data_IF_399443646896
#
_entry.id   IF_399443646896
#
_cell.length_a   1.000
_cell.length_b   1.000
_cell.length_c   1.000
_cell.angle_alpha   90.00
_cell.angle_beta   90.00
_cell.angle_gamma   90.00
#
_symmetry.space_group_name_H-M   'P 1'
#
loop_
_entity.id
_entity.type
_entity.pdbx_description
1 polymer ?
#
# COMPACT_ATOMS: atom_id res chain seq x y z
N UNK A 1 -15.20 -5.01 1.34
CA UNK A 1 -15.43 -3.36 1.24
C UNK A 1 -16.03 -2.98 -0.04
N UNK A 2 -16.54 -2.09 0.11
CA UNK A 2 -17.84 -1.06 -0.69
C UNK A 2 -16.87 -0.73 -1.83
N UNK A 3 -16.11 -0.06 -2.08
CA UNK A 3 -14.82 0.02 -3.30
C UNK A 3 -14.78 -0.56 -3.88
N UNK A 4 -14.04 -1.98 -3.54
CA UNK A 4 -13.91 -3.16 -4.32
C UNK A 4 -14.91 -3.75 -4.79
N UNK A 5 -16.02 -3.48 -4.41
CA UNK A 5 -17.20 -4.41 -4.83
C UNK A 5 -17.50 -3.21 -6.13
N UNK A 6 -17.52 -1.99 -6.03
CA UNK A 6 -18.37 -1.27 -6.79
C UNK A 6 -16.68 -0.99 -8.19
N UNK A 7 -15.88 -0.96 -7.93
CA UNK A 7 -14.96 -1.23 -9.15
C UNK A 7 -15.29 -2.63 -9.71
N UNK A 8 -15.09 -3.34 -9.13
CA UNK A 8 -15.58 -5.26 -9.53
C UNK A 8 -16.67 -5.30 -10.57
N UNK A 9 -18.10 -4.31 -9.91
CA UNK A 9 -19.17 -4.43 -11.07
C UNK A 9 -19.07 -3.21 -11.69
N UNK A 10 -17.90 -2.51 -12.53
CA UNK A 10 -17.85 -1.50 -13.79
C UNK A 10 -16.36 -1.88 -14.39
N UNK A 11 -15.30 -2.93 -13.90
CA UNK A 11 -14.02 -2.81 -14.90
C UNK A 11 -13.82 -4.36 -14.49
N UNK A 12 -13.01 -5.57 -15.90
CA UNK A 12 -13.26 -6.50 -15.75
C UNK A 12 -11.62 -6.95 -15.13
N UNK A 13 -10.72 -5.62 -14.39
CA UNK A 13 -9.81 -6.09 -13.60
C UNK A 13 -9.61 -4.79 -12.24
N UNK A 14 -9.06 -5.08 -11.39
CA UNK A 14 -9.29 -4.68 -10.29
C UNK A 14 -7.48 -4.72 -9.60
N UNK A 15 -6.75 -3.40 -9.46
CA UNK A 15 -5.66 -3.49 -8.87
C UNK A 15 -5.68 -2.49 -7.72
N UNK A 16 -5.11 -3.62 -6.81
CA UNK A 16 -5.41 -2.82 -5.06
C UNK A 16 -3.60 -2.82 -4.83
N UNK A 17 -3.81 -1.81 -4.93
CA UNK A 17 -2.15 -0.66 -4.84
C UNK A 17 -2.32 -0.40 -2.87
N UNK A 18 -1.17 -0.13 -2.23
CA UNK A 18 -0.67 -0.02 -1.15
C UNK A 18 0.61 -0.66 -0.23
N UNK A 19 0.94 0.17 1.06
CA UNK A 19 2.00 -0.05 1.73
C UNK A 19 1.56 -1.58 1.90
N UNK A 20 3.06 -2.00 2.16
CA UNK A 20 2.98 -3.77 2.61
C UNK A 20 2.00 -3.80 4.24
N UNK A 21 1.46 -4.90 4.23
CA UNK A 21 0.72 -5.23 5.48
C UNK A 21 -0.25 -4.89 5.49
N UNK A 22 -0.88 -3.47 4.98
CA UNK A 22 -2.12 -2.46 5.10
C UNK A 22 -3.45 -3.65 4.65
N UNK A 23 -3.60 -4.73 4.26
CA UNK A 23 -4.33 -5.90 4.18
C UNK A 23 -4.96 -5.78 2.74
N UNK A 24 -4.17 -5.67 1.42
CA UNK A 24 -4.72 -5.75 0.40
C UNK A 24 -5.34 -7.02 0.07
N UNK A 25 -4.43 -8.41 0.41
CA UNK A 25 -4.44 -9.61 0.27
C UNK A 25 -5.67 -10.25 1.20
N UNK A 26 -5.74 -9.75 2.06
CA UNK A 26 -6.92 -10.07 3.15
C UNK A 26 -8.42 -9.39 2.56
N UNK A 27 -8.54 -8.05 2.15
CA UNK A 27 -9.45 -7.34 1.23
C UNK A 27 -10.05 -8.44 0.35
N UNK A 28 -8.94 -8.46 -0.69
CA UNK A 28 -9.32 -9.23 -1.94
C UNK A 28 -9.69 -10.45 -1.72
N UNK A 29 -9.26 -11.83 -0.72
CA UNK A 29 -9.57 -12.79 -0.78
C UNK A 29 -11.41 -13.23 -0.45
N UNK A 30 -11.67 -11.65 0.66
CA UNK A 30 -13.29 -11.64 0.71
C UNK A 30 -14.00 -11.42 -0.69
N UNK A 31 -13.52 -11.12 -1.82
CA UNK A 31 -14.14 -10.96 -3.02
C UNK A 31 -14.12 -12.20 -3.76
N UNK A 32 -13.10 -13.06 -3.62
CA UNK A 32 -12.28 -13.54 -4.80
C UNK A 32 -13.35 -15.27 -4.72
N UNK A 33 -13.15 -15.60 -5.72
CA UNK A 33 -13.90 -17.35 -5.52
C UNK A 33 -12.74 -17.88 -6.14
N UNK A 34 -11.80 -17.63 -6.60
CA UNK A 34 -10.34 -18.41 -6.88
C UNK A 34 -9.44 -17.46 -6.59
N UNK A 35 -8.08 -18.41 -6.21
CA UNK A 35 -7.01 -17.61 -5.87
C UNK A 35 -5.70 -17.85 -6.47
N UNK A 36 -4.60 -17.28 -6.36
CA UNK A 36 -3.42 -17.83 -7.06
C UNK A 36 -2.14 -17.18 -6.61
N UNK A 37 -1.53 -17.28 -5.58
CA UNK A 37 -0.16 -16.66 -5.06
C UNK A 37 0.65 -17.22 -5.54
N UNK A 38 1.02 -16.06 -6.72
CA UNK A 38 2.68 -16.11 -7.37
C UNK A 38 3.74 -16.12 -6.48
N UNK A 39 3.87 -16.03 -4.77
CA UNK A 39 4.88 -16.00 -3.59
C UNK A 39 4.90 -17.04 -3.53
N UNK A 40 4.01 -18.40 -3.38
CA UNK A 40 3.67 -19.75 -2.45
C UNK A 40 5.25 -20.39 -2.48
N UNK A 41 5.71 -20.90 -1.65
CA UNK A 41 6.72 -20.83 -1.93
C UNK A 41 7.03 -22.67 -2.47
N UNK A 42 6.19 -23.27 -2.83
CA UNK A 42 5.56 -24.90 -2.78
C UNK A 42 4.99 -24.56 -4.50
N UNK A 43 5.10 -23.79 -5.27
CA UNK A 43 4.82 -23.13 -6.52
C UNK A 43 5.67 -22.10 -7.29
N UNK A 44 5.90 -21.56 -7.01
CA UNK A 44 6.58 -19.99 -6.91
C UNK A 44 7.43 -20.31 -8.16
N UNK A 45 8.21 -21.36 -8.38
CA UNK A 45 9.16 -21.55 -9.91
C UNK A 45 8.39 -22.13 -11.05
N UNK A 46 7.38 -23.21 -10.63
CA UNK A 46 6.27 -23.19 -11.44
C UNK A 46 5.61 -22.53 -12.33
N UNK A 47 4.95 -21.74 -11.31
CA UNK A 47 4.02 -20.18 -11.57
C UNK A 47 4.91 -19.38 -12.32
N UNK A 48 6.47 -18.99 -12.06
CA UNK A 48 7.17 -18.05 -13.01
C UNK A 48 7.08 -18.96 -14.15
N UNK A 49 7.70 -20.38 -14.48
CA UNK A 49 7.75 -20.80 -15.55
C UNK A 49 6.85 -20.46 -16.29
N UNK A 50 5.63 -20.73 -15.81
CA UNK A 50 4.24 -21.10 -15.82
C UNK A 50 4.09 -20.05 -17.37
N UNK A 51 4.20 -18.35 -16.39
CA UNK A 51 3.83 -17.74 -16.94
C UNK A 51 4.54 -16.86 -17.85
N UNK A 52 6.00 -17.30 -18.27
CA UNK A 52 6.91 -17.41 -19.34
C UNK A 52 6.61 -17.94 -20.64
N UNK A 53 5.86 -19.10 -20.22
CA UNK A 53 5.57 -20.04 -21.89
C UNK A 53 4.41 -19.53 -21.93
N UNK A 54 2.85 -19.49 -20.99
CA UNK A 54 1.74 -19.42 -21.72
C UNK A 54 0.96 -18.30 -20.21
N UNK A 55 1.43 -17.43 -19.59
CA UNK A 55 0.25 -16.85 -18.55
C UNK A 55 -1.03 -16.27 -18.77
N UNK A 56 -2.03 -16.89 -20.02
CA UNK A 56 -3.12 -17.66 -19.45
C UNK A 56 -3.88 -18.59 -18.95
N UNK A 57 -2.81 -19.58 -18.55
CA UNK A 57 -3.13 -21.01 -17.51
C UNK A 57 -3.14 -20.65 -16.58
N UNK A 58 -2.42 -19.47 -16.09
CA UNK A 58 -2.71 -18.73 -14.41
C UNK A 58 -4.11 -18.34 -14.51
N UNK A 59 -4.96 -17.59 -15.71
CA UNK A 59 -5.57 -17.02 -15.51
C UNK A 59 -7.01 -18.20 -15.21
N UNK A 60 -7.19 -19.47 -15.70
CA UNK A 60 -8.01 -19.88 -14.83
C UNK A 60 -8.57 -20.02 -13.94
N UNK A 61 -10.04 -20.31 -13.37
CA UNK A 61 -10.01 -20.09 -12.03
C UNK A 61 -11.86 -19.47 -12.23
N UNK A 62 -12.23 -19.44 -11.45
CA UNK A 62 -13.70 -19.14 -10.55
C UNK A 62 -13.48 -17.05 -10.44
N UNK A 63 -14.34 -16.58 -11.32
CA UNK A 63 -14.39 -15.28 -11.28
C UNK A 63 -15.02 -14.65 -9.96
N UNK A 64 -14.86 -13.10 -9.35
CA UNK A 64 -13.64 -12.86 -9.46
C UNK A 64 -12.28 -13.60 -9.32
N UNK A 65 -11.20 -13.75 -9.96
CA UNK A 65 -10.08 -14.22 -9.71
C UNK A 65 -9.16 -13.87 -9.41
N UNK A 66 -8.44 -13.77 -7.97
CA UNK A 66 -7.27 -13.09 -7.30
C UNK A 66 -5.84 -13.63 -7.54
N UNK A 67 -5.12 -12.82 -8.03
CA UNK A 67 -3.85 -12.94 -8.62
C UNK A 67 -3.43 -12.08 -7.46
N UNK A 68 -2.71 -12.89 -6.47
CA UNK A 68 -1.54 -11.92 -5.23
C UNK A 68 0.09 -11.97 -5.34
N UNK A 69 0.52 -10.81 -5.16
CA UNK A 69 1.97 -10.69 -5.64
C UNK A 69 2.20 -10.45 -7.69
N UNK A 70 0.96 -10.20 -7.94
CA UNK A 70 1.19 -10.40 -9.40
C UNK A 70 2.32 -9.82 -10.16
N UNK A 71 2.98 -8.94 -9.66
CA UNK A 71 4.33 -8.32 -10.31
C UNK A 71 5.39 -9.25 -10.26
N UNK A 72 5.84 -10.43 -9.44
CA UNK A 72 6.34 -11.01 -10.17
C UNK A 72 6.37 -11.43 -11.07
N UNK A 73 5.33 -11.75 -11.88
CA UNK A 73 5.41 -12.16 -13.48
C UNK A 73 4.49 -10.74 -13.67
N UNK A 74 5.42 -9.66 -14.74
CA UNK A 74 4.71 -8.87 -15.01
C UNK A 74 3.66 -9.27 -16.46
N UNK A 75 4.17 -10.30 -17.56
CA UNK A 75 3.67 -10.64 -18.37
C UNK A 75 2.16 -11.08 -18.31
N UNK A 76 1.68 -11.52 -16.91
CA UNK A 76 0.28 -11.90 -16.12
C UNK A 76 -0.62 -10.24 -16.75
N UNK A 77 0.14 -8.77 -16.57
CA UNK A 77 -0.87 -7.71 -16.74
C UNK A 77 -1.10 -8.15 -18.41
N UNK A 78 -0.69 -8.31 -19.13
CA UNK A 78 -0.82 -8.20 -20.85
C UNK A 78 -2.02 -9.34 -21.03
N UNK A 79 -1.89 -10.75 -20.58
CA UNK A 79 -1.95 -11.82 -20.65
C UNK A 79 -4.18 -11.22 -19.85
N UNK A 80 -3.84 -11.05 -18.71
CA UNK A 80 -5.13 -10.61 -18.25
C UNK A 80 -6.23 -9.47 -19.30
N UNK A 81 -5.14 -8.38 -19.59
CA UNK A 81 -5.62 -7.41 -20.22
C UNK A 81 -6.54 -8.34 -21.38
N UNK A 82 -5.43 -8.96 -22.17
CA UNK A 82 -6.15 -10.04 -23.33
C UNK A 82 -7.25 -10.26 -23.12
N UNK A 83 -7.59 -11.30 -21.72
CA UNK A 83 -8.90 -12.16 -21.46
C UNK A 83 -9.74 -10.76 -21.07
N UNK A 84 -9.88 -10.31 -20.40
CA UNK A 84 -10.77 -9.12 -20.24
C UNK A 84 -11.16 -8.75 -21.25
N UNK A 85 -10.53 -8.30 -22.34
CA UNK A 85 -10.98 -8.02 -23.42
C UNK A 85 -12.02 -9.48 -24.30
N UNK A 86 -11.72 -10.35 -24.23
CA UNK A 86 -11.83 -11.05 -25.20
C UNK A 86 -12.96 -12.21 -24.25
N UNK A 87 -13.31 -11.98 -22.68
CA UNK A 87 -14.43 -12.23 -22.35
C UNK A 87 -15.54 -11.48 -22.09
N UNK A 88 -15.44 -10.36 -22.64
CA UNK A 88 -16.41 -9.42 -22.70
C UNK A 88 -17.55 -8.76 -20.77
N UNK A 89 -16.87 -9.37 -20.06
CA UNK A 89 -17.47 -9.55 -18.73
C UNK A 89 -16.79 -8.37 -17.30
N UNK A 90 -17.30 -8.10 -16.74
CA UNK A 90 -17.06 -7.42 -15.35
C UNK A 90 -16.54 -8.19 -14.35
N UNK A 91 -15.65 -7.31 -13.45
CA UNK A 91 -15.10 -8.34 -11.83
C UNK A 91 -14.77 -9.64 -12.49
N UNK A 92 -13.57 -10.07 -13.58
CA UNK A 92 -12.87 -11.08 -13.64
C UNK A 92 -12.15 -11.01 -13.06
N UNK A 93 -10.97 -9.90 -12.67
CA UNK A 93 -9.82 -10.07 -11.69
C UNK A 93 -9.67 -9.17 -10.97
N UNK A 94 -8.76 -9.64 -9.79
CA UNK A 94 -8.33 -9.02 -8.46
C UNK A 94 -6.81 -8.90 -8.31
N UNK A 95 -6.24 -7.88 -8.55
CA UNK A 95 -4.98 -8.40 -8.35
C UNK A 95 -4.06 -7.55 -7.28
N UNK A 96 -3.39 -8.01 -6.01
CA UNK A 96 -2.48 -7.40 -5.13
C UNK A 96 -0.91 -7.50 -5.47
N UNK A 97 -0.58 -6.73 -5.33
CA UNK A 97 1.21 -6.39 -4.95
C UNK A 97 1.93 -5.49 -4.27
N UNK A 98 3.06 -5.30 -3.86
CA UNK A 98 3.60 -4.27 -3.20
C UNK A 98 3.81 -2.86 -4.26
N UNK A 99 3.31 -2.12 -4.06
CA UNK A 99 3.50 -0.74 -4.80
C UNK A 99 4.90 -0.47 -6.25
N UNK A 100 5.48 -1.59 -6.46
CA UNK A 100 6.26 -1.21 -7.62
C UNK A 100 6.45 -2.07 -8.58
N UNK A 101 5.81 -2.38 -8.94
CA UNK A 101 6.53 -3.02 -10.77
C UNK A 101 7.86 -3.09 -11.24
N UNK A 102 8.64 -3.72 -10.90
CA UNK A 102 9.89 -4.03 -11.25
C UNK A 102 9.58 -3.69 -12.78
N UNK A 103 10.26 -2.52 -13.29
CA UNK A 103 10.03 -2.11 -14.52
C UNK A 103 9.40 -2.28 -15.67
N UNK A 104 8.60 -0.69 -15.45
CA UNK A 104 7.23 -0.63 -16.81
C UNK A 104 7.75 -1.19 -18.40
N UNK A 105 8.82 -1.24 -18.56
CA UNK A 105 9.49 -1.93 -19.85
C UNK A 105 8.75 -3.37 -19.87
N UNK A 106 8.07 -4.16 -19.03
CA UNK A 106 7.57 -5.47 -19.75
C UNK A 106 6.45 -5.75 -19.29
N UNK A 107 5.39 -4.39 -19.20
CA UNK A 107 3.88 -4.20 -19.46
C UNK A 107 4.42 -3.27 -20.79
N UNK A 108 3.40 -3.92 -21.80
CA UNK A 108 3.62 -3.21 -23.13
C UNK A 108 2.28 -2.42 -23.53
N UNK A 109 1.31 -2.23 -22.61
CA UNK A 109 0.00 -1.90 -22.89
C UNK A 109 -0.67 -1.18 -21.19
N UNK A 110 -0.96 0.19 -21.12
CA UNK A 110 -1.56 0.81 -20.01
C UNK A 110 -2.55 0.11 -19.01
N UNK A 111 -3.10 -0.40 -19.70
CA UNK A 111 -4.70 -1.53 -18.97
C UNK A 111 -5.41 -0.43 -19.27
N UNK A 112 -5.51 1.03 -19.90
CA UNK A 112 -6.57 2.01 -20.13
C UNK A 112 -7.89 1.45 -20.04
N UNK A 113 -9.08 1.31 -19.69
CA UNK A 113 -10.35 0.94 -20.03
C UNK A 113 -10.59 -0.04 -19.16
N UNK A 114 -9.59 -1.22 -19.28
CA UNK A 114 -10.05 -2.69 -18.80
C UNK A 114 -9.67 -2.47 -16.96
N UNK A 115 -8.91 -1.85 -16.21
CA UNK A 115 -8.82 -1.99 -15.12
C UNK A 115 -9.18 -0.83 -14.77
N UNK A 116 -9.47 -0.86 -12.84
CA UNK A 116 -9.22 -0.04 -12.35
C UNK A 116 -8.25 0.18 -11.00
N UNK A 117 -7.80 0.92 -10.39
CA UNK A 117 -7.36 1.19 -9.56
C UNK A 117 -7.67 1.47 -8.12
N UNK A 118 -7.22 0.74 -6.63
CA UNK A 118 -8.11 1.08 -5.49
C UNK A 118 -6.32 1.08 -4.83
N UNK A 119 -6.00 2.48 -4.26
CA UNK A 119 -5.33 2.90 -3.70
C UNK A 119 -5.67 2.59 -1.87
N UNK A 120 -5.26 1.50 -1.49
CA UNK A 120 -5.21 0.76 0.16
C UNK A 120 -4.36 1.60 0.77
N UNK A 121 -4.88 2.30 1.99
CA UNK A 121 -4.03 2.69 3.04
C UNK A 121 -4.18 1.73 4.57
N UNK A 122 -3.16 1.95 5.78
CA UNK A 122 -3.70 1.87 6.47
C UNK A 122 -5.09 2.14 7.39
N UNK A 123 -5.44 1.06 8.29
CA UNK A 123 -6.78 1.08 8.51
C UNK A 123 -6.83 2.73 9.18
N UNK A 124 -8.11 3.62 8.94
CA UNK A 124 -8.46 4.65 10.00
C UNK A 124 -9.19 4.63 11.25
N UNK A 125 -9.31 5.27 11.74
CA UNK A 125 -10.14 5.12 13.33
C UNK A 125 -11.55 4.43 13.34
N UNK A 126 -11.59 4.61 12.25
CA UNK A 126 -13.02 4.10 12.15
C UNK A 126 -12.87 2.98 11.73
N UNK A 127 -12.16 2.18 10.88
CA UNK A 127 -12.32 0.83 10.67
C UNK A 127 -11.21 0.21 11.68
N UNK A 128 -10.36 0.81 12.38
CA UNK A 128 -9.61 -0.12 14.07
C UNK A 128 -11.12 0.26 15.17
N UNK A 129 -12.19 0.71 15.01
CA UNK A 129 -13.16 1.07 16.07
C UNK A 129 -12.71 1.85 17.11
N UNK A 130 -12.23 2.83 16.93
CA UNK A 130 -11.86 4.01 17.46
C UNK A 130 -12.84 5.06 17.59
N UNK A 131 -13.09 5.12 15.93
CA UNK A 131 -13.63 6.68 15.96
C UNK A 131 -15.48 5.72 15.98
N UNK A 132 -16.24 6.48 16.46
CA UNK A 132 -17.57 6.07 16.45
C UNK A 132 -18.24 5.92 15.01
N UNK A 133 -18.12 7.22 14.46
CA UNK A 133 -18.39 7.48 13.24
C UNK A 133 -19.98 8.53 12.37
N UNK A 134 -19.45 9.01 13.77
CA UNK A 134 -20.89 9.78 14.45
C UNK A 134 -20.75 11.09 13.24
N UNK A 135 -19.45 11.82 13.39
CA UNK A 135 -19.49 13.09 12.50
C UNK A 135 -18.48 12.25 10.89
N UNK A 136 -19.23 12.58 10.03
CA UNK A 136 -18.48 12.70 8.55
C UNK A 136 -18.34 13.88 8.28
N UNK A 137 -17.64 13.98 7.32
CA UNK A 137 -17.07 15.45 6.19
C UNK A 137 -18.23 15.82 5.56
N UNK A 138 -18.93 14.55 4.73
CA UNK A 138 -20.22 14.89 4.32
C UNK A 138 -21.33 15.71 5.16
N UNK A 139 -21.53 15.03 6.22
CA UNK A 139 -22.24 15.79 7.23
C UNK A 139 -21.78 17.11 7.65
N UNK A 140 -20.78 17.53 7.69
CA UNK A 140 -20.60 18.99 8.12
C UNK A 140 -20.78 19.93 6.65
N UNK A 141 -21.14 19.53 5.38
CA UNK A 141 -20.91 20.36 4.31
C UNK A 141 -22.79 20.50 4.56
N UNK A 142 -23.41 19.20 5.05
CA UNK A 142 -24.87 19.61 4.47
C UNK A 142 -25.65 19.93 5.57
N UNK A 143 -25.23 19.31 6.93
CA UNK A 143 -25.98 19.96 7.95
C UNK A 143 -24.93 20.43 9.20
N UNK A 144 -24.23 20.92 9.38
CA UNK A 144 -23.11 21.72 10.19
C UNK A 144 -23.55 21.72 12.03
N UNK A 145 -25.06 22.51 11.85
CA UNK A 145 -25.44 22.53 12.99
C UNK A 145 -26.24 21.49 13.87
N UNK A 146 -26.48 21.06 13.22
CA UNK A 146 -27.14 19.50 14.02
C UNK A 146 -26.01 18.41 14.59
N UNK A 147 -24.62 18.54 14.00
CA UNK A 147 -23.78 17.72 14.59
C UNK A 147 -23.22 18.19 15.85
N UNK A 148 -23.30 16.85 17.01
CA UNK A 148 -23.35 16.84 18.31
C UNK A 148 -22.71 15.28 18.56
N UNK A 149 -21.05 15.75 18.82
CA UNK A 149 -20.73 14.04 18.93
C UNK A 149 -19.80 14.33 19.99
N UNK A 150 -19.40 13.13 20.84
CA UNK A 150 -18.61 12.94 22.03
C UNK A 150 -17.49 11.46 21.56
N UNK A 151 -16.31 11.79 21.80
CA UNK A 151 -15.44 10.72 22.16
C UNK A 151 -15.29 10.66 22.82
N UNK A 152 -14.67 9.01 23.75
CA UNK A 152 -14.37 9.05 24.54
C UNK A 152 -12.63 8.51 24.99
N UNK A 153 -12.16 8.86 23.59
CA UNK A 153 -10.49 9.06 23.86
C UNK A 153 -10.40 10.17 24.51
N UNK A 154 -8.84 10.53 25.51
CA UNK A 154 -8.16 11.13 26.03
C UNK A 154 -6.67 11.17 25.52
N UNK A 155 -6.07 12.31 25.81
CA UNK A 155 -4.66 12.69 24.89
C UNK A 155 -4.00 11.60 24.66
N UNK A 156 -3.91 10.68 25.82
CA UNK A 156 -2.56 9.94 26.08
C UNK A 156 -3.31 8.19 24.78
N UNK A 157 -4.61 8.86 24.99
CA UNK A 157 -5.21 7.35 24.34
C UNK A 157 -4.66 8.01 22.46
N UNK A 158 -4.98 9.09 22.04
CA UNK A 158 -4.96 9.47 21.07
C UNK A 158 -3.24 9.19 20.79
N UNK A 159 -2.10 9.61 21.51
CA UNK A 159 -1.04 9.75 21.41
C UNK A 159 -0.57 8.00 21.31
N UNK A 160 -1.04 7.17 22.15
CA UNK A 160 -0.88 5.64 21.51
C UNK A 160 -1.58 5.25 20.38
N UNK A 161 -2.60 5.65 20.25
CA UNK A 161 -3.01 5.38 18.06
C UNK A 161 -2.39 6.20 17.72
N UNK A 162 -1.96 7.31 17.25
CA UNK A 162 -0.68 8.06 16.26
C UNK A 162 0.45 7.00 16.46
N UNK A 163 0.86 6.39 17.61
CA UNK A 163 2.09 5.62 17.54
C UNK A 163 1.69 4.34 16.94
N UNK A 164 1.29 3.57 17.25
CA UNK A 164 0.65 2.44 16.79
C UNK A 164 0.14 2.67 15.57
N UNK A 165 -0.48 3.14 14.78
CA UNK A 165 -0.76 3.53 13.43
C UNK A 165 -1.64 2.51 12.98
N UNK A 166 -2.16 2.55 11.84
CA UNK A 166 -3.10 1.58 11.40
C UNK A 166 -3.03 0.86 10.83
N UNK A 167 -2.03 -0.26 10.92
CA UNK A 167 -1.48 -1.52 9.83
C UNK A 167 -2.70 -2.29 10.87
N UNK A 168 -3.56 -3.52 10.09
CA UNK A 168 -4.54 -4.15 10.26
C UNK A 168 -4.16 -4.99 12.03
N UNK A 169 -3.05 -5.82 11.54
CA UNK A 169 -1.84 -6.92 12.85
C UNK A 169 -1.98 -5.75 14.01
N UNK A 170 -1.35 -4.36 13.95
CA UNK A 170 -1.10 -3.75 14.96
C UNK A 170 -2.66 -3.10 16.21
N UNK A 171 -3.91 -3.10 14.83
CA UNK A 171 -5.41 -2.52 15.58
C UNK A 171 -5.70 -4.00 16.23
N UNK A 172 -5.17 -5.18 16.26
CA UNK A 172 -5.49 -6.40 17.03
C UNK A 172 -4.16 -6.47 18.73
N UNK A 173 -3.44 -5.63 18.48
CA UNK A 173 -2.39 -6.06 19.52
C UNK A 173 -2.69 -4.98 20.85
N UNK A 174 -2.32 -4.78 22.14
CA UNK A 174 -2.09 -3.83 22.88
C UNK A 174 -0.83 -3.54 23.44
N UNK A 175 -0.74 -2.57 23.86
CA UNK A 175 0.33 -1.78 24.54
C UNK A 175 1.82 -1.73 23.80
N UNK A 176 2.87 -2.39 24.53
CA UNK A 176 4.14 -2.23 23.88
C UNK A 176 4.14 -3.16 22.35
N UNK A 177 3.03 -4.40 22.67
CA UNK A 177 3.77 -5.31 21.78
C UNK A 177 2.86 -4.68 20.53
N UNK A 178 1.38 -3.82 20.27
CA UNK A 178 1.55 -2.81 19.37
C UNK A 178 2.29 -1.84 18.57
N UNK A 179 2.75 -1.23 19.77
CA UNK A 179 3.75 -0.23 19.18
C UNK A 179 5.08 -0.85 18.71
N UNK A 180 5.58 -2.17 18.78
CA UNK A 180 6.48 -2.65 18.40
C UNK A 180 6.26 -2.47 16.85
N UNK A 181 5.26 -3.37 16.39
CA UNK A 181 4.80 -3.52 14.94
C UNK A 181 5.35 -2.15 14.11
N UNK A 182 5.06 -0.54 14.33
CA UNK A 182 5.44 0.04 13.56
C UNK A 182 7.29 0.58 13.41
N UNK A 183 7.99 0.25 14.76
CA UNK A 183 9.26 0.15 14.51
C UNK A 183 9.69 -1.08 14.03
N UNK A 184 9.28 -2.15 13.81
CA UNK A 184 10.00 -3.15 13.00
C UNK A 184 9.72 -2.90 11.44
N UNK A 185 8.45 -2.45 11.67
CA UNK A 185 7.93 -2.20 10.09
C UNK A 185 8.73 -1.10 9.58
N UNK A 186 9.50 0.17 10.12
CA UNK A 186 10.03 0.69 9.73
C UNK A 186 11.75 0.79 9.59
N UNK A 187 11.68 -0.36 10.22
CA UNK A 187 13.31 -1.09 10.43
C UNK A 187 13.19 -2.15 8.99
N UNK A 188 12.17 -2.67 9.09
CA UNK A 188 12.08 -3.53 7.72
C UNK A 188 12.25 -2.50 6.10
N UNK A 189 11.73 -1.79 5.85
CA UNK A 189 11.67 -0.81 5.19
C UNK A 189 12.97 -0.32 4.61
N UNK A 190 13.47 0.51 5.88
CA UNK A 190 15.28 1.37 5.63
C UNK A 190 15.97 -0.16 5.31
N UNK A 191 15.87 -1.29 6.57
CA UNK A 191 17.17 -2.47 6.03
C UNK A 191 16.97 -2.72 4.43
N UNK A 192 15.50 -3.70 3.84
CA UNK A 192 14.95 -4.04 3.38
C UNK A 192 14.69 -3.84 1.73
N UNK A 193 13.86 -2.94 2.05
CA UNK A 193 12.51 -2.33 0.81
C UNK A 193 13.12 -1.13 -0.01
N UNK A 194 13.43 -0.12 0.57
CA UNK A 194 14.30 0.51 -0.22
C UNK A 194 14.94 0.37 -1.14
N UNK A 195 16.47 -0.49 -0.67
CA UNK A 195 17.18 -0.94 -1.72
C UNK A 195 16.17 -1.33 -2.84
N UNK A 196 15.31 -2.02 -2.94
CA UNK A 196 14.72 -3.16 -3.53
C UNK A 196 13.80 -2.42 -4.82
N UNK A 197 13.42 -0.96 -4.40
CA UNK A 197 13.05 0.34 -5.43
C UNK A 197 13.30 0.53 -6.89
N UNK A 198 14.97 0.61 -6.91
CA UNK A 198 15.44 0.97 -7.89
C UNK A 198 16.77 -0.16 -7.78
N UNK A 199 17.33 -0.81 -6.71
CA UNK A 199 18.67 -1.84 -6.58
C UNK A 199 19.65 -0.64 -6.08
N UNK A 200 19.30 0.66 -5.72
CA UNK A 200 20.71 1.28 -5.30
C UNK A 200 20.25 0.93 -3.61
N UNK A 201 21.70 0.56 -3.05
CA UNK A 201 22.31 0.75 -2.02
C UNK A 201 22.12 1.62 -0.68
N UNK A 202 21.04 2.05 -0.13
CA UNK A 202 21.21 3.55 0.16
C UNK A 202 21.56 3.27 1.67
N UNK A 203 21.93 4.00 1.92
CA UNK A 203 22.48 4.25 3.46
C UNK A 203 21.70 4.50 4.60
N UNK A 204 21.60 3.55 5.31
CA UNK A 204 20.34 3.29 6.29
C UNK A 204 20.04 4.48 7.91
N UNK A 205 21.37 5.00 7.87
CA UNK A 205 21.34 6.36 8.95
C UNK A 205 20.55 7.53 7.73
N UNK A 206 21.20 7.34 6.51
CA UNK A 206 20.32 9.19 6.25
C UNK A 206 18.86 8.91 5.92
N UNK A 207 18.12 7.10 5.42
CA UNK A 207 16.98 6.55 5.15
C UNK A 207 16.66 6.72 6.57
N UNK A 208 16.89 6.81 7.48
CA UNK A 208 16.26 7.12 9.04
C UNK A 208 15.75 8.46 9.07
N UNK A 209 17.17 9.48 8.83
CA UNK A 209 16.98 11.20 9.27
C UNK A 209 16.10 11.45 7.84
N UNK A 210 15.78 10.96 6.74
CA UNK A 210 14.88 11.51 5.76
C UNK A 210 13.22 11.15 6.38
N UNK A 211 13.10 9.77 7.31
CA UNK A 211 11.38 9.59 7.27
C UNK A 211 11.83 10.65 8.57
N UNK A 212 12.39 10.43 9.52
CA UNK A 212 12.03 11.42 10.51
C UNK A 212 11.58 13.20 10.08
N UNK A 213 12.32 13.36 9.26
CA UNK A 213 11.93 14.55 8.53
C UNK A 213 10.80 14.71 7.61
N UNK A 214 10.81 13.90 7.25
CA UNK A 214 9.16 13.43 6.65
C UNK A 214 7.87 13.75 7.45
N UNK A 215 8.50 13.01 8.94
CA UNK A 215 7.28 12.76 9.62
C UNK A 215 7.27 14.03 10.49
N UNK A 216 8.32 14.89 10.70
CA UNK A 216 8.17 16.35 11.50
C UNK A 216 7.21 16.98 10.53
N UNK A 217 7.40 16.70 9.21
CA UNK A 217 6.88 18.30 8.24
C UNK A 217 5.61 17.47 7.61
N UNK A 218 5.15 16.40 8.12
CA UNK A 218 3.46 15.92 8.07
C UNK A 218 2.24 17.21 7.83
N UNK A 219 1.70 16.77 6.99
CA UNK A 219 0.79 18.22 6.67
C UNK A 219 0.99 19.24 6.88
N UNK A 220 2.33 19.84 6.05
CA UNK A 220 3.04 21.03 5.88
C UNK A 220 3.42 21.07 4.04
N UNK A 221 3.97 22.23 3.64
CA UNK A 221 4.34 22.77 2.23
C UNK A 221 6.00 22.51 2.40
N UNK A 222 5.94 22.03 3.18
CA UNK A 222 8.14 21.68 3.20
C UNK A 222 8.52 21.29 1.44
N UNK A 223 9.32 21.92 1.16
CA UNK A 223 10.12 22.33 0.20
C UNK A 223 11.24 21.14 0.10
N UNK A 224 11.76 20.47 -0.74
CA UNK A 224 13.30 19.50 -0.48
C UNK A 224 14.07 20.07 0.36
N UNK A 225 14.45 21.33 -0.42
CA UNK A 225 15.62 22.19 0.68
C UNK A 225 15.19 22.06 2.15
N UNK A 226 13.86 22.30 2.27
CA UNK A 226 13.69 22.20 4.53
C UNK A 226 13.54 21.04 4.63
N UNK A 227 13.66 19.76 4.23
CA UNK A 227 13.92 18.20 4.19
C UNK A 227 14.99 17.64 4.63
N UNK A 228 15.72 18.57 3.22
CA UNK A 228 17.32 18.82 3.72
C UNK A 228 18.03 19.15 4.61
N UNK A 229 17.48 20.39 4.81
CA UNK A 229 18.15 21.71 5.75
C UNK A 229 17.54 20.95 7.60
N UNK A 230 16.23 20.31 7.79
CA UNK A 230 16.00 19.44 8.75
C UNK A 230 17.19 17.82 9.01
N UNK A 231 17.49 17.67 8.05
CA UNK A 231 18.41 16.31 8.05
C UNK A 231 19.45 16.81 8.54
N UNK A 232 20.09 18.02 7.87
CA UNK A 232 21.25 18.28 8.37
C UNK A 232 21.36 18.71 9.74
N UNK A 233 20.65 19.33 10.09
CA UNK A 233 20.32 20.11 11.51
C UNK A 233 20.41 19.06 12.33
N UNK A 234 20.16 17.65 12.22
CA UNK A 234 19.48 16.80 13.61
C UNK A 234 20.23 15.44 13.30
N UNK A 235 21.86 15.95 12.90
CA UNK A 235 23.32 15.13 12.41
C UNK A 235 24.23 15.24 11.85
N UNK A 236 24.70 16.25 12.17
CA UNK A 236 26.03 16.87 11.62
C UNK A 236 27.24 15.32 11.01
N UNK A 237 27.09 14.73 11.77
CA UNK A 237 27.88 13.60 11.51
C UNK A 237 27.15 12.26 10.57
N UNK A 238 26.18 12.48 10.26
CA UNK A 238 25.35 11.57 9.34
C UNK A 238 25.90 12.13 7.87
N UNK A 239 25.63 13.20 7.18
CA UNK A 239 25.74 13.19 6.35
C UNK A 239 26.93 13.26 5.59
N UNK A 240 27.82 13.04 6.04
CA UNK A 240 29.33 13.02 5.43
C UNK A 240 29.69 14.66 4.38
N UNK A 241 28.70 15.51 4.24
CA UNK A 241 28.13 16.49 2.77
C UNK A 241 28.79 17.97 4.00
N UNK A 242 29.82 18.48 3.88
CA UNK A 242 30.61 19.46 4.14
C UNK A 242 30.13 20.64 3.21
N UNK A 243 29.11 21.58 3.79
CA UNK A 243 28.11 22.37 3.07
C UNK A 243 29.68 23.04 1.77
N UNK A 244 29.47 22.71 0.70
CA UNK A 244 29.94 23.24 0.11
C UNK A 244 30.46 25.15 -0.01
N UNK A 245 31.36 25.29 0.81
CA UNK A 245 31.97 26.43 1.11
C UNK A 245 31.65 28.01 0.03
N UNK A 246 30.21 28.38 0.58
CA UNK A 246 30.65 29.56 0.33
C UNK A 246 31.65 30.29 -0.22
N UNK A 247 31.78 31.43 -1.21
CA UNK A 247 32.72 32.20 -0.93
C UNK A 247 33.12 33.03 -0.41
#
# INVERSE_FOLDING_TARGET
DKMLAKKLASKGAVLIEGPKWCGKTTTAEQHARSILYMDNPASLETNLQMAEIDASVLLEGDTPRLIDEWQLAPKLWDAIRFEVDHRHDVGQFVLTGSAVPAEEKDMHHSGTGRFSWLTMRPMSLYESGESNGKVSLANLFETPEKIVAMNKLNIEDLAFLICRGGWPFACGLQDDAALAQAFDYVDAVIKKDISRVDGVNRNATTTRLLLRSYARNQGSQATIGTIIADMSTNDENALGVKPAGGP
#
